data_IF_460234711744
#
_entry.id   IF_460234711744
#
_cell.length_a   1.000
_cell.length_b   1.000
_cell.length_c   1.000
_cell.angle_alpha   90.00
_cell.angle_beta   90.00
_cell.angle_gamma   90.00
#
_symmetry.space_group_name_H-M   'P 1'
#
loop_
_entity.id
_entity.type
_entity.pdbx_description
1 polymer ?
#
# COMPACT_ATOMS: atom_id res chain seq x y z
N UNK A 1 13.97 14.89 -43.96
CA UNK A 1 13.62 14.07 -43.15
C UNK A 1 12.46 14.79 -42.18
N UNK A 2 11.06 15.51 -42.33
CA UNK A 2 10.65 16.78 -41.46
C UNK A 2 9.47 15.65 -40.90
N UNK A 3 9.84 15.27 -39.62
CA UNK A 3 8.65 14.56 -38.68
C UNK A 3 7.26 15.81 -38.82
N UNK A 4 6.52 15.23 -39.35
CA UNK A 4 5.23 15.61 -38.80
C UNK A 4 4.83 15.11 -37.81
N UNK A 5 5.38 15.45 -36.68
CA UNK A 5 4.89 15.06 -35.16
C UNK A 5 3.18 15.12 -35.20
N UNK A 6 2.14 14.37 -35.83
CA UNK A 6 0.87 13.98 -35.18
C UNK A 6 0.67 14.27 -33.51
N UNK A 7 -0.05 15.21 -33.47
CA UNK A 7 0.10 15.25 -31.46
C UNK A 7 -0.09 13.96 -30.89
N UNK A 8 0.84 14.27 -29.83
CA UNK A 8 0.91 12.71 -29.39
C UNK A 8 -0.34 12.82 -28.15
N UNK A 9 -1.21 11.53 -27.89
CA UNK A 9 -1.95 11.87 -26.97
C UNK A 9 -1.52 12.36 -25.44
N UNK A 10 -2.74 12.95 -25.11
CA UNK A 10 -3.04 13.75 -24.20
C UNK A 10 -2.83 12.79 -22.75
N UNK A 11 -1.70 12.78 -21.93
CA UNK A 11 -1.58 11.61 -20.53
C UNK A 11 -2.37 13.14 -19.38
N UNK A 12 -2.90 11.99 -18.63
CA UNK A 12 -3.11 12.49 -17.54
C UNK A 12 -2.33 11.98 -16.29
N UNK A 13 -2.58 12.13 -15.24
CA UNK A 13 -1.49 11.43 -14.22
C UNK A 13 -3.13 11.51 -12.84
N UNK A 14 -2.88 10.03 -12.61
CA UNK A 14 -4.06 9.97 -11.39
C UNK A 14 -2.98 9.92 -10.17
N UNK A 15 -3.01 10.77 -9.01
CA UNK A 15 -2.39 10.22 -8.14
C UNK A 15 -1.49 11.15 -7.97
N UNK A 16 -1.44 12.36 -8.66
CA UNK A 16 -0.23 13.16 -9.27
C UNK A 16 0.25 13.80 -7.71
N UNK A 17 1.71 14.36 -7.83
CA UNK A 17 1.73 15.27 -6.40
C UNK A 17 2.54 14.88 -5.38
N UNK A 18 2.35 13.37 -5.04
CA UNK A 18 2.87 12.41 -3.48
C UNK A 18 3.88 12.31 -3.72
N UNK A 19 4.54 12.61 -2.76
CA UNK A 19 6.13 12.55 -2.45
C UNK A 19 6.41 11.43 -1.04
N UNK A 20 7.09 11.15 -1.54
CA UNK A 20 8.19 10.32 -0.33
C UNK A 20 9.20 10.89 0.59
N UNK A 21 9.97 11.74 -0.31
CA UNK A 21 10.56 12.78 -0.55
C UNK A 21 12.22 11.92 -0.11
N UNK A 22 12.25 10.59 -0.44
CA UNK A 22 12.77 9.61 -0.12
C UNK A 22 13.43 8.91 -1.84
N UNK A 23 14.50 9.54 -2.26
CA UNK A 23 14.99 8.92 -4.01
C UNK A 23 15.54 7.63 -3.43
N UNK A 24 15.72 7.29 -2.76
CA UNK A 24 16.19 5.53 -2.46
C UNK A 24 15.08 4.84 -3.09
N UNK A 25 13.74 5.27 -2.67
CA UNK A 25 12.81 4.60 -3.08
C UNK A 25 12.80 4.32 -4.63
N UNK A 26 12.49 3.27 -5.15
CA UNK A 26 12.61 3.52 -6.80
C UNK A 26 11.22 4.20 -7.10
N UNK A 27 9.97 3.67 -6.52
CA UNK A 27 8.59 4.53 -6.66
C UNK A 27 8.44 5.78 -6.70
N UNK A 28 9.47 6.71 -5.65
CA UNK A 28 9.71 8.06 -5.91
C UNK A 28 10.08 8.64 -7.08
N UNK A 29 10.97 8.10 -7.31
CA UNK A 29 11.95 8.53 -8.87
C UNK A 29 10.61 8.44 -9.81
N UNK A 30 9.53 7.24 -10.31
CA UNK A 30 9.01 7.27 -10.80
C UNK A 30 8.16 8.06 -10.76
N UNK A 31 7.35 8.33 -9.48
CA UNK A 31 6.53 9.73 -9.36
C UNK A 31 7.21 10.66 -10.27
N UNK A 32 8.22 11.11 -9.73
CA UNK A 32 8.72 12.47 -10.16
C UNK A 32 8.79 12.03 -11.90
N UNK A 33 8.78 11.45 -12.14
CA UNK A 33 9.32 10.69 -13.83
C UNK A 33 8.24 11.28 -14.55
N UNK A 34 6.44 10.66 -14.09
CA UNK A 34 5.40 10.82 -14.46
C UNK A 34 4.76 11.90 -14.19
N UNK A 35 4.61 12.71 -13.52
CA UNK A 35 4.82 14.11 -13.14
C UNK A 35 5.18 14.95 -14.17
N UNK A 36 6.09 14.58 -14.76
CA UNK A 36 7.15 15.41 -15.42
C UNK A 36 6.48 15.31 -16.96
N UNK A 37 6.32 13.85 -17.16
CA UNK A 37 5.63 13.52 -18.36
C UNK A 37 4.21 13.66 -18.84
N UNK A 38 3.33 13.47 -18.03
CA UNK A 38 1.55 14.22 -17.54
C UNK A 38 1.53 15.57 -18.15
N UNK A 39 0.34 15.49 -19.12
CA UNK A 39 -0.14 16.67 -19.40
C UNK A 39 -0.92 17.44 -18.62
N UNK A 40 -1.76 16.60 -17.67
CA UNK A 40 -2.84 17.14 -16.53
C UNK A 40 -2.52 15.96 -15.45
N UNK A 41 -2.51 16.80 -14.67
CA UNK A 41 -2.07 16.10 -13.15
C UNK A 41 -3.14 16.00 -11.78
N UNK A 42 -3.96 15.26 -11.80
CA UNK A 42 -4.90 14.08 -10.90
C UNK A 42 -4.44 14.32 -9.68
N UNK A 43 -4.31 15.48 -8.86
CA UNK A 43 -4.07 15.40 -7.40
C UNK A 43 -4.98 15.16 -6.10
N UNK A 44 -4.82 13.74 -5.49
CA UNK A 44 -5.67 13.42 -4.91
C UNK A 44 -6.28 14.18 -3.02
N UNK A 45 -4.90 15.55 -2.93
CA UNK A 45 -4.73 16.24 -2.18
C UNK A 45 -4.25 17.40 -1.80
N UNK A 46 -4.71 18.34 -0.69
CA UNK A 46 -3.50 19.63 -0.99
C UNK A 46 -2.09 19.48 -0.70
N UNK A 47 -1.51 18.25 -0.16
CA UNK A 47 -0.49 18.58 -0.37
C UNK A 47 0.32 18.01 -1.35
N UNK A 48 -0.39 17.18 -2.24
CA UNK A 48 0.13 16.65 -3.71
C UNK A 48 0.09 17.63 -4.56
N UNK A 49 -0.41 19.01 -4.08
CA UNK A 49 -0.81 20.03 -5.11
C UNK A 49 0.63 21.12 -4.98
N UNK A 50 0.54 21.37 -3.20
CA UNK A 50 1.69 22.48 -2.49
C UNK A 50 3.08 22.07 -3.56
N UNK A 51 3.36 20.10 -2.96
CA UNK A 51 4.72 19.48 -3.76
C UNK A 51 4.75 19.87 -5.18
N UNK A 52 3.86 19.96 -6.25
CA UNK A 52 3.77 19.97 -7.62
C UNK A 52 4.15 21.86 -7.96
N UNK A 53 3.57 22.63 -7.01
CA UNK A 53 3.63 23.70 -7.16
C UNK A 53 5.56 24.48 -6.63
N UNK A 54 5.89 23.54 -5.80
CA UNK A 54 7.19 23.69 -5.16
C UNK A 54 8.00 22.98 -5.99
N UNK A 55 7.76 22.18 -6.99
CA UNK A 55 8.38 21.86 -8.19
C UNK A 55 8.49 22.52 -8.96
N UNK A 56 7.94 24.11 -9.44
CA UNK A 56 7.59 25.02 -10.31
C UNK A 56 6.49 24.04 -11.59
N UNK A 57 5.32 23.27 -11.39
CA UNK A 57 4.80 22.71 -11.95
C UNK A 57 3.85 24.02 -12.49
N UNK A 58 3.24 24.08 -14.16
CA UNK A 58 2.18 25.48 -14.10
C UNK A 58 0.91 25.19 -13.19
N UNK A 59 0.47 25.68 -12.66
CA UNK A 59 -0.66 25.42 -11.53
C UNK A 59 -1.90 25.09 -12.52
N UNK A 60 -1.99 25.43 -13.89
CA UNK A 60 -2.96 24.96 -14.72
C UNK A 60 -2.74 23.64 -15.15
N UNK A 61 -1.83 23.15 -15.14
CA UNK A 61 -1.83 21.47 -15.00
C UNK A 61 -2.52 20.58 -13.62
N UNK A 62 -2.72 21.59 -12.91
CA UNK A 62 -3.23 21.00 -11.44
C UNK A 62 -4.37 21.02 -11.45
N UNK A 63 -5.13 19.87 -11.29
CA UNK A 63 -6.51 19.70 -10.87
C UNK A 63 -6.14 18.91 -9.68
N UNK A 64 -7.06 19.26 -8.36
CA UNK A 64 -7.48 18.81 -7.55
C UNK A 64 -8.72 17.55 -7.52
N UNK A 65 -8.86 16.39 -7.66
CA UNK A 65 -10.16 15.49 -7.81
C UNK A 65 -10.02 14.65 -6.73
N UNK A 66 -9.50 14.52 -6.01
CA UNK A 66 -9.66 13.70 -4.39
C UNK A 66 -9.20 12.49 -4.27
N UNK A 67 -9.41 11.87 -3.47
CA UNK A 67 -8.88 10.05 -3.53
C UNK A 67 -9.81 9.35 -3.87
N UNK A 68 -9.05 8.66 -5.11
CA UNK A 68 -9.81 7.22 -5.69
C UNK A 68 -10.01 6.09 -4.53
N UNK A 69 -9.08 6.23 -3.51
CA UNK A 69 -9.19 5.16 -2.58
C UNK A 69 -10.28 5.38 -1.98
N UNK A 70 -11.02 6.68 -1.34
CA UNK A 70 -12.32 6.73 -1.24
C UNK A 70 -13.14 6.81 -1.67
N UNK A 71 -13.53 7.21 -2.98
CA UNK A 71 -14.34 6.77 -3.88
C UNK A 71 -14.76 4.92 -4.01
N UNK A 72 -13.41 3.88 -4.09
CA UNK A 72 -13.55 2.67 -4.02
C UNK A 72 -14.15 2.08 -2.78
N UNK A 73 -13.81 3.17 -1.64
CA UNK A 73 -14.70 2.52 -0.35
C UNK A 73 -15.80 2.92 -0.71
N UNK A 74 -16.23 4.25 -0.77
CA UNK A 74 -17.93 4.37 -0.79
C UNK A 74 -18.62 3.43 -1.90
N UNK A 75 -18.20 3.12 -3.11
CA UNK A 75 -18.78 2.37 -3.65
C UNK A 75 -18.80 1.17 -3.35
N UNK A 76 -17.98 0.46 -2.33
CA UNK A 76 -18.19 -0.90 -2.01
C UNK A 76 -18.67 -0.91 -0.18
N UNK A 77 -18.76 -0.02 0.45
CA UNK A 77 -19.44 0.41 1.87
C UNK A 77 -20.44 -0.62 1.78
N UNK A 78 -21.35 -0.28 1.21
CA UNK A 78 -22.73 -1.19 2.11
C UNK A 78 -22.00 -3.25 1.85
N UNK A 79 -21.22 -3.01 1.14
CA UNK A 79 -20.84 -4.56 0.54
C UNK A 79 -19.88 -4.97 1.67
N UNK A 80 -18.80 -4.02 1.91
CA UNK A 80 -18.13 -4.37 3.22
C UNK A 80 -18.46 -4.22 4.45
N UNK A 81 -19.36 -3.23 4.91
CA UNK A 81 -20.30 -3.11 6.02
C UNK A 81 -21.15 -4.68 6.04
N UNK A 82 -21.37 -5.11 5.39
CA UNK A 82 -22.32 -6.70 5.17
C UNK A 82 -21.48 -7.44 5.22
N UNK A 83 -20.15 -7.55 5.01
CA UNK A 83 -18.62 -8.69 5.38
C UNK A 83 -18.84 -8.71 7.15
N UNK A 84 -19.28 -10.02 7.40
CA UNK A 84 -18.70 -10.55 9.28
C UNK A 84 -17.40 -11.06 8.82
N UNK A 85 -16.00 -9.84 8.84
CA UNK A 85 -14.69 -10.86 8.49
C UNK A 85 -14.28 -11.22 9.62
N UNK A 86 -14.74 -10.48 10.87
CA UNK A 86 -14.27 -10.84 12.20
C UNK A 86 -14.95 -12.23 12.73
N UNK A 87 -16.12 -12.15 12.56
CA UNK A 87 -16.54 -13.94 12.62
C UNK A 87 -16.20 -14.61 11.73
N UNK A 88 -15.74 -14.70 10.52
CA UNK A 88 -15.02 -15.63 9.88
C UNK A 88 -13.74 -16.36 10.03
N UNK A 89 -12.94 -15.07 10.85
CA UNK A 89 -11.40 -15.51 11.59
C UNK A 89 -11.49 -15.30 12.80
N UNK A 90 -12.75 -15.94 13.44
CA UNK A 90 -13.01 -16.02 15.27
C UNK A 90 -12.31 -15.09 16.10
N UNK A 91 -13.02 -13.74 15.69
CA UNK A 91 -12.31 -12.39 16.13
C UNK A 91 -13.17 -11.45 16.09
N UNK A 92 -13.07 -10.76 17.60
CA UNK A 92 -13.58 -10.00 18.11
C UNK A 92 -13.52 -8.48 17.49
N UNK A 93 -14.50 -7.66 16.88
CA UNK A 93 -14.17 -6.47 16.78
C UNK A 93 -13.99 -5.79 16.99
N UNK A 94 -12.84 -4.76 16.78
CA UNK A 94 -12.41 -3.85 17.86
C UNK A 94 -10.83 -4.40 18.55
N UNK A 95 -10.89 -6.14 18.35
CA UNK A 95 -10.29 -6.51 19.73
C UNK A 95 -9.15 -7.09 19.18
N UNK A 96 -8.06 -7.12 18.07
CA UNK A 96 -6.97 -7.32 17.30
C UNK A 96 -6.41 -6.36 16.18
N UNK A 97 -5.18 -7.01 15.82
CA UNK A 97 -4.40 -6.17 14.88
C UNK A 97 -4.41 -6.55 13.50
N UNK A 98 -4.75 -6.04 12.78
CA UNK A 98 -4.01 -6.67 11.24
C UNK A 98 -2.82 -5.82 11.16
N UNK A 99 -2.09 -6.94 10.60
CA UNK A 99 -0.57 -6.74 9.84
C UNK A 99 -0.42 -6.80 8.07
N UNK A 100 0.10 -5.29 7.71
CA UNK A 100 0.55 -5.59 6.43
C UNK A 100 1.80 -5.12 6.29
N UNK A 101 2.84 -6.18 5.72
CA UNK A 101 4.20 -5.83 5.56
C UNK A 101 4.55 -6.42 4.46
N UNK A 102 4.87 -5.68 3.70
CA UNK A 102 5.20 -5.55 1.76
C UNK A 102 6.48 -4.64 1.41
N UNK A 103 6.78 -3.62 2.43
CA UNK A 103 8.31 -2.71 1.89
C UNK A 103 9.65 -3.65 2.49
N UNK A 104 9.77 -3.81 0.24
CA UNK A 104 10.93 -4.04 0.43
C UNK A 104 12.00 -4.12 1.48
N UNK A 105 12.33 -2.93 2.59
CA UNK A 105 13.54 -2.52 3.43
C UNK A 105 12.75 -3.00 4.70
N UNK A 106 11.87 -3.72 4.70
CA UNK A 106 11.16 -4.23 5.66
C UNK A 106 11.17 -5.68 5.91
N UNK A 107 11.19 -5.97 4.82
CA UNK A 107 11.16 -8.37 4.23
C UNK A 107 12.72 -8.16 3.73
N UNK A 108 13.03 -7.11 2.95
CA UNK A 108 14.14 -8.01 2.44
C UNK A 108 15.53 -7.92 2.96
N UNK A 109 15.77 -7.23 4.41
CA UNK A 109 16.64 -7.30 5.27
C UNK A 109 16.88 -8.20 6.28
N UNK A 110 17.68 -9.53 6.31
CA UNK A 110 16.81 -10.38 7.33
C UNK A 110 17.41 -10.44 8.84
N UNK A 111 17.67 -8.66 8.63
CA UNK A 111 18.38 -8.97 10.25
C UNK A 111 16.85 -8.17 10.66
N UNK A 112 16.27 -7.03 9.93
CA UNK A 112 15.39 -6.63 10.61
C UNK A 112 13.76 -7.44 10.34
N UNK A 113 14.01 -8.23 8.83
CA UNK A 113 12.89 -9.35 8.72
C UNK A 113 12.80 -10.12 10.67
N UNK A 114 14.07 -10.41 10.84
CA UNK A 114 13.85 -11.14 12.47
C UNK A 114 13.66 -10.33 13.24
N UNK A 115 13.72 -9.29 13.32
CA UNK A 115 13.19 -8.50 14.60
C UNK A 115 12.06 -8.06 14.31
N UNK A 116 11.29 -7.64 13.63
CA UNK A 116 9.83 -8.27 13.07
C UNK A 116 8.90 -9.05 13.43
N UNK A 117 9.36 -10.47 12.58
CA UNK A 117 8.62 -11.13 13.51
C UNK A 117 8.94 -11.85 14.46
N UNK A 118 10.32 -11.67 15.62
CA UNK A 118 10.11 -11.65 16.88
C UNK A 118 9.05 -10.44 18.05
N UNK A 119 9.03 -9.41 17.09
CA UNK A 119 8.49 -8.16 17.87
C UNK A 119 6.88 -9.09 17.58
N UNK A 120 6.29 -9.30 16.18
CA UNK A 120 5.08 -9.73 15.71
C UNK A 120 4.71 -11.02 16.99
N UNK A 121 5.45 -11.75 17.17
CA UNK A 121 5.54 -12.50 18.07
C UNK A 121 4.82 -12.24 19.34
N UNK A 122 6.04 -11.60 20.08
CA UNK A 122 5.80 -11.17 21.57
C UNK A 122 4.23 -10.41 21.87
N UNK A 123 3.84 -9.12 19.96
CA UNK A 123 2.48 -8.43 20.35
C UNK A 123 1.40 -10.03 20.26
N UNK A 124 1.37 -10.63 19.71
CA UNK A 124 0.45 -11.81 19.32
C UNK A 124 0.32 -12.27 20.78
N UNK A 125 1.15 -12.64 21.27
CA UNK A 125 0.89 -13.12 22.98
C UNK A 125 0.35 -12.22 23.92
N UNK A 126 0.16 -11.11 23.44
CA UNK A 126 -0.87 -10.53 24.31
C UNK A 126 -2.38 -9.74 23.41
N UNK A 127 -2.27 -9.49 22.34
CA UNK A 127 -3.53 -9.14 20.99
C UNK A 127 -3.76 -9.89 20.05
N UNK A 128 -4.62 -10.60 20.12
CA UNK A 128 -4.95 -11.36 17.86
C UNK A 128 -4.22 -10.41 17.26
N UNK A 129 -3.52 -11.12 16.01
CA UNK A 129 -3.31 -10.27 14.81
C UNK A 129 -3.28 -11.17 13.70
N UNK A 130 -3.93 -10.48 12.95
CA UNK A 130 -4.45 -11.36 11.29
C UNK A 130 -2.90 -10.56 10.85
N UNK A 131 -2.34 -11.61 10.15
CA UNK A 131 -1.33 -11.48 9.07
C UNK A 131 -1.68 -12.20 7.66
N UNK A 132 -2.13 -11.32 6.83
CA UNK A 132 -2.48 -11.66 5.32
C UNK A 132 -0.86 -11.09 4.70
N UNK A 133 0.18 -12.59 4.48
CA UNK A 133 1.24 -12.08 4.20
C UNK A 133 1.63 -12.45 2.95
N UNK A 134 1.81 -11.22 2.13
CA UNK A 134 2.37 -10.89 1.16
C UNK A 134 3.36 -11.95 0.38
N UNK A 135 3.46 -12.57 -0.61
CA UNK A 135 4.43 -13.32 -1.38
C UNK A 135 5.62 -13.14 -1.15
N UNK A 136 6.33 -12.39 -1.02
CA UNK A 136 7.41 -11.87 -1.42
C UNK A 136 7.77 -11.93 0.47
N UNK A 137 6.93 -11.48 1.20
CA UNK A 137 7.27 -11.75 3.00
C UNK A 137 7.55 -13.06 2.94
N UNK A 138 5.95 -13.87 2.65
CA UNK A 138 6.16 -15.10 3.27
C UNK A 138 7.46 -16.00 2.82
N UNK A 139 8.03 -16.00 0.99
CA UNK A 139 9.39 -16.28 0.51
C UNK A 139 10.43 -16.19 1.45
N UNK A 140 10.65 -14.38 2.23
CA UNK A 140 11.75 -14.34 2.82
C UNK A 140 11.66 -15.09 3.98
N UNK A 141 10.40 -15.78 4.45
CA UNK A 141 10.33 -16.17 6.04
C UNK A 141 10.73 -17.03 5.72
N UNK A 142 9.89 -17.55 5.24
CA UNK A 142 10.79 -19.30 5.27
C UNK A 142 12.10 -19.56 4.49
N UNK A 143 12.88 -18.50 4.18
CA UNK A 143 14.13 -18.83 3.48
C UNK A 143 14.65 -18.35 4.98
N UNK A 144 14.73 -17.90 5.93
CA UNK A 144 15.07 -17.71 7.23
C UNK A 144 14.61 -18.38 8.36
N UNK A 145 14.07 -19.61 8.16
CA UNK A 145 13.44 -20.41 9.05
C UNK A 145 12.39 -19.99 10.05
N UNK A 146 12.25 -18.50 10.15
CA UNK A 146 11.32 -18.01 10.90
C UNK A 146 9.66 -17.97 10.96
N UNK A 147 9.23 -18.75 9.88
CA UNK A 147 7.64 -19.15 10.13
C UNK A 147 7.33 -20.11 11.32
N UNK A 148 8.54 -21.18 11.48
CA UNK A 148 7.47 -21.73 12.79
C UNK A 148 7.69 -21.01 14.16
N UNK A 149 8.64 -19.69 14.28
CA UNK A 149 8.75 -18.64 15.30
C UNK A 149 6.93 -18.02 15.11
N UNK A 150 6.62 -17.65 14.08
CA UNK A 150 5.23 -17.30 13.64
C UNK A 150 3.97 -18.24 14.42
N UNK A 151 4.37 -19.36 13.85
CA UNK A 151 2.99 -20.21 14.13
C UNK A 151 3.33 -20.83 15.29
N UNK A 152 3.77 -21.14 15.94
CA UNK A 152 4.20 -21.06 17.19
C UNK A 152 3.00 -20.13 18.16
N UNK A 153 2.68 -19.21 18.07
CA UNK A 153 1.98 -18.04 18.44
C UNK A 153 0.49 -18.32 17.85
N UNK A 154 -0.28 -19.27 19.34
CA UNK A 154 -1.75 -19.42 18.83
C UNK A 154 -2.76 -18.44 18.49
N UNK A 155 -2.35 -16.82 18.88
CA UNK A 155 -3.08 -15.65 18.47
C UNK A 155 -2.67 -15.25 16.94
N UNK A 156 -1.69 -15.73 16.27
CA UNK A 156 -1.22 -14.93 15.15
C UNK A 156 -1.66 -15.78 13.82
N UNK A 157 -2.78 -15.16 13.25
CA UNK A 157 -3.82 -15.87 12.32
C UNK A 157 -3.25 -15.06 10.68
N UNK A 158 -1.85 -16.03 10.23
CA UNK A 158 -1.37 -15.96 9.01
C UNK A 158 -2.70 -16.59 8.32
N UNK A 159 -2.25 -15.73 6.82
CA UNK A 159 -3.50 -16.43 6.10
C UNK A 159 -2.80 -16.18 4.63
N UNK A 160 -2.79 -16.47 3.33
CA UNK A 160 -3.24 -15.49 2.44
C UNK A 160 -3.38 -14.38 1.86
N UNK A 161 -2.86 -13.24 0.77
CA UNK A 161 -3.38 -12.19 0.62
C UNK A 161 -5.35 -11.96 0.58
N UNK A 162 -6.02 -11.57 1.36
CA UNK A 162 -6.94 -11.26 1.11
C UNK A 162 -7.54 -10.08 0.27
N UNK A 163 -8.98 -10.86 -0.56
CA UNK A 163 -9.24 -10.11 -1.51
C UNK A 163 -10.81 -8.96 -1.12
N UNK A 164 -10.28 -7.69 -1.88
CA UNK A 164 -11.30 -6.80 -1.72
C UNK A 164 -12.90 -6.83 -1.79
N UNK A 165 -13.46 -8.09 -2.63
CA UNK A 165 -14.55 -8.86 -2.58
C UNK A 165 -15.33 -9.72 -1.89
N UNK A 166 -13.98 -10.21 -0.80
CA UNK A 166 -14.62 -11.69 -0.49
C UNK A 166 -14.29 -12.05 1.06
N UNK A 167 -14.69 -11.84 1.95
CA UNK A 167 -15.08 -12.89 2.63
C UNK A 167 -16.28 -13.75 2.28
N UNK A 168 -16.01 -14.69 1.67
CA UNK A 168 -17.08 -15.80 1.50
C UNK A 168 -16.28 -17.46 2.07
#
# INVERSE_FOLDING_TARGET
MSYELGRRPIVGHLEAGLRSFDRSMPEEINRLVTDTLADILWTPSPDGDENLIREGVAPSKIERVGNIMIDSLEMLRDTIEKQNACSALNLDPGHYGLVTLHRPSNVDDAQTLKRLCKALAGIAQQVPLVFPIHPRTRKNIEKLDLMATLEQENQLIISEPLNYRACA
#
